data_IF_743950750769
#
_entry.id   IF_743950750769
#
_cell.length_a   1.000
_cell.length_b   1.000
_cell.length_c   1.000
_cell.angle_alpha   90.00
_cell.angle_beta   90.00
_cell.angle_gamma   90.00
#
_symmetry.space_group_name_H-M   'P 1'
#
loop_
_entity.id
_entity.type
_entity.pdbx_description
1 polymer ?
#
# COMPACT_ATOMS: atom_id res chain seq x y z
N UNK A 1 -7.01 -7.50 -5.81
CA UNK A 1 -6.61 -8.46 -4.11
C UNK A 1 -6.23 -9.73 -4.27
N UNK A 2 -5.77 -10.33 -3.59
CA UNK A 2 -5.26 -12.10 -3.83
C UNK A 2 -6.16 -12.67 -2.68
N UNK A 3 -6.94 -13.34 -3.69
CA UNK A 3 -7.58 -14.65 -2.97
C UNK A 3 -7.33 -14.60 -1.62
N UNK A 4 -6.68 -14.99 -0.96
CA UNK A 4 -6.80 -15.11 1.01
C UNK A 4 -6.02 -13.45 1.78
N UNK A 5 -6.71 -12.40 0.87
CA UNK A 5 -5.57 -11.28 1.00
C UNK A 5 -6.69 -10.90 2.73
N UNK A 6 -7.91 -11.13 2.50
CA UNK A 6 -9.23 -10.92 3.37
C UNK A 6 -8.65 -11.51 4.48
N UNK A 7 -7.87 -13.12 4.86
CA UNK A 7 -7.97 -13.13 5.99
C UNK A 7 -7.14 -13.09 6.72
N UNK A 8 -5.65 -12.37 5.82
CA UNK A 8 -5.04 -12.25 6.89
C UNK A 8 -4.59 -10.50 7.16
N UNK A 9 -5.97 -10.28 6.52
CA UNK A 9 -5.56 -8.53 6.77
C UNK A 9 -5.39 -8.91 8.72
N UNK A 10 -4.43 -7.44 9.13
CA UNK A 10 -4.23 -7.56 10.51
C UNK A 10 -3.77 -8.90 11.10
N UNK A 11 -3.36 -9.82 10.24
CA UNK A 11 -2.61 -11.22 10.85
C UNK A 11 -1.35 -11.59 9.79
N UNK A 12 -0.99 -10.47 9.28
CA UNK A 12 -0.09 -10.85 8.68
C UNK A 12 -0.04 -10.02 6.90
N UNK A 13 -0.95 -9.68 6.67
CA UNK A 13 -1.53 -8.52 5.76
C UNK A 13 -1.57 -6.89 6.17
N UNK A 14 -0.99 -5.88 5.77
CA UNK A 14 -1.16 -4.44 6.04
C UNK A 14 -1.10 -3.78 4.84
N UNK A 15 -1.93 -2.34 4.85
CA UNK A 15 -1.36 -1.52 3.49
C UNK A 15 -1.26 -0.16 4.52
N UNK A 16 -0.55 -0.11 5.21
CA UNK A 16 0.37 0.95 5.92
C UNK A 16 1.71 0.21 6.81
N UNK A 17 2.40 0.25 6.08
CA UNK A 17 4.23 -0.21 7.22
C UNK A 17 4.28 0.71 8.14
N UNK A 18 4.07 2.37 8.35
CA UNK A 18 4.18 2.99 9.31
C UNK A 18 3.22 3.00 10.66
N UNK A 19 2.04 2.53 9.86
CA UNK A 19 1.43 1.97 11.27
C UNK A 19 1.58 0.29 12.10
N UNK A 20 1.94 -0.30 10.91
CA UNK A 20 1.89 -1.71 11.90
C UNK A 20 3.33 -2.17 11.69
N UNK A 21 4.58 -1.85 11.02
CA UNK A 21 5.79 -1.87 10.44
C UNK A 21 6.61 -2.72 12.04
N UNK A 22 6.09 -1.85 13.18
CA UNK A 22 6.82 -2.33 14.53
C UNK A 22 6.70 -3.43 15.23
N UNK A 23 5.11 -4.17 14.49
CA UNK A 23 5.03 -5.89 15.22
C UNK A 23 6.18 -6.75 14.37
N UNK A 24 6.72 -6.10 13.36
CA UNK A 24 7.30 -6.94 12.38
C UNK A 24 9.01 -6.37 12.50
N UNK A 25 9.56 -6.29 13.80
CA UNK A 25 10.66 -6.05 14.06
C UNK A 25 11.68 -7.26 14.15
N UNK A 26 13.15 -7.07 13.34
CA UNK A 26 13.40 -8.03 13.22
C UNK A 26 12.62 -9.57 12.51
N UNK A 27 11.93 -9.97 12.12
CA UNK A 27 11.15 -10.16 10.42
C UNK A 27 11.27 -10.22 9.58
N UNK A 28 10.72 -11.14 8.83
CA UNK A 28 11.00 -11.31 7.36
C UNK A 28 9.91 -10.55 6.73
N UNK A 29 9.71 -9.62 5.52
CA UNK A 29 8.72 -8.97 5.25
C UNK A 29 8.85 -8.76 3.97
N UNK A 30 7.62 -8.99 3.12
CA UNK A 30 7.42 -8.10 1.38
C UNK A 30 6.47 -7.25 1.67
N UNK A 31 7.15 -6.37 0.65
CA UNK A 31 6.37 -4.87 -0.15
C UNK A 31 5.71 -5.34 -1.39
N UNK A 32 4.99 -5.54 -1.67
CA UNK A 32 4.40 -5.41 -3.05
C UNK A 32 4.27 -3.66 -3.58
N UNK A 33 5.20 -3.60 -4.64
CA UNK A 33 4.86 -2.43 -5.23
C UNK A 33 6.40 -1.77 -5.95
N UNK A 34 6.43 -0.54 -6.62
CA UNK A 34 7.16 -0.35 -7.80
C UNK A 34 7.17 0.97 -7.51
N UNK A 35 6.73 1.87 -6.78
CA UNK A 35 6.68 3.17 -6.94
C UNK A 35 6.82 3.69 -5.83
N UNK A 36 7.13 5.46 -5.78
CA UNK A 36 7.81 5.98 -4.70
C UNK A 36 7.23 5.35 -2.83
N UNK A 37 5.69 5.23 -2.94
CA UNK A 37 5.40 4.95 -1.87
C UNK A 37 5.95 3.61 -1.14
N UNK A 38 6.42 2.41 -2.74
CA UNK A 38 6.60 1.68 -2.34
C UNK A 38 8.26 1.20 -1.54
N UNK A 39 9.24 2.04 -2.24
CA UNK A 39 10.07 2.32 -1.73
C UNK A 39 10.47 2.82 -0.54
N UNK A 40 9.73 4.09 -0.12
CA UNK A 40 9.19 4.49 0.96
C UNK A 40 8.97 3.28 2.52
N UNK A 41 7.94 2.59 1.97
CA UNK A 41 7.69 1.38 2.89
C UNK A 41 8.73 0.93 3.03
N UNK A 42 9.43 0.24 1.90
CA UNK A 42 10.53 -0.32 1.78
C UNK A 42 11.80 -0.07 2.62
N UNK A 43 12.00 1.04 2.44
CA UNK A 43 12.87 2.14 3.68
C UNK A 43 13.11 2.10 4.88
N UNK A 44 11.73 2.76 5.25
CA UNK A 44 11.01 2.65 6.50
C UNK A 44 11.02 1.07 7.44
N UNK A 45 10.92 -0.52 6.89
CA UNK A 45 10.58 -1.43 7.39
C UNK A 45 12.10 -2.38 7.11
N UNK A 46 12.98 -1.91 6.46
CA UNK A 46 14.44 -2.16 6.39
C UNK A 46 14.98 -1.84 7.97
N UNK A 47 14.86 -0.33 8.20
CA UNK A 47 15.26 0.34 9.71
C UNK A 47 14.57 -1.10 11.24
N UNK A 48 13.00 -1.59 10.76
CA UNK A 48 12.90 -2.23 12.07
C UNK A 48 12.97 -3.88 11.46
N UNK A 49 12.91 -4.51 10.44
CA UNK A 49 12.89 -6.12 10.02
C UNK A 49 14.33 -6.15 9.31
N UNK A 50 14.15 -7.90 9.82
CA UNK A 50 15.76 -8.73 9.37
C UNK A 50 15.76 -8.44 8.02
N UNK A 51 15.33 -8.69 7.05
CA UNK A 51 14.94 -8.63 5.71
C UNK A 51 13.84 -8.10 5.24
N UNK A 52 13.73 -7.60 4.00
CA UNK A 52 12.45 -6.93 3.25
C UNK A 52 12.80 -7.32 1.86
N UNK A 53 11.83 -8.43 1.56
CA UNK A 53 11.56 -8.25 0.09
C UNK A 53 10.69 -7.21 -0.67
N UNK A 54 10.90 -7.39 -1.40
CA UNK A 54 10.29 -5.77 -2.76
C UNK A 54 9.67 -7.08 -4.02
N UNK A 55 8.86 -7.18 -3.74
CA UNK A 55 8.09 -7.51 -5.02
C UNK A 55 7.42 -6.66 -6.37
N UNK A 56 8.09 -6.35 -7.45
CA UNK A 56 7.99 -5.48 -8.38
C UNK A 56 7.65 -6.79 -9.63
N UNK A 57 6.68 -6.44 -10.21
CA UNK A 57 5.84 -7.01 -11.23
C UNK A 57 6.89 -6.57 -12.69
N UNK A 58 7.69 -5.71 -12.99
CA UNK A 58 7.86 -4.75 -13.67
C UNK A 58 9.99 -5.37 -13.90
N UNK A 59 10.35 -5.32 -14.81
CA UNK A 59 11.99 -5.44 -14.65
C UNK A 59 12.45 -3.93 -14.31
N UNK A 60 12.29 -3.31 -13.98
CA UNK A 60 12.15 -1.84 -13.01
C UNK A 60 11.70 -0.99 -12.19
N UNK A 61 12.10 -0.19 -11.33
CA UNK A 61 11.18 0.27 -10.69
C UNK A 61 10.50 1.61 -10.90
N UNK A 62 9.51 2.25 -11.02
CA UNK A 62 8.55 3.36 -11.04
C UNK A 62 9.21 4.60 -10.54
N UNK A 63 9.78 4.25 -9.00
CA UNK A 63 9.89 5.64 -8.38
C UNK A 63 10.98 6.32 -8.39
N UNK A 64 11.14 7.55 -8.28
CA UNK A 64 12.38 8.79 -8.30
C UNK A 64 13.67 8.35 -8.49
N UNK A 65 14.23 8.96 -8.92
CA UNK A 65 15.95 8.01 -8.84
C UNK A 65 16.62 7.67 -7.67
N UNK A 66 16.05 8.68 -6.99
CA UNK A 66 16.77 8.92 -5.30
C UNK A 66 16.13 7.80 -4.82
N UNK A 67 14.92 7.45 -4.70
CA UNK A 67 14.24 6.39 -4.11
C UNK A 67 14.65 4.85 -4.41
N UNK A 68 15.08 4.93 -5.93
CA UNK A 68 15.33 3.50 -6.14
C UNK A 68 16.66 3.69 -5.99
N UNK A 69 17.61 4.43 -6.26
CA UNK A 69 18.93 4.49 -5.31
C UNK A 69 19.39 3.90 -3.65
N UNK A 70 18.20 4.66 -3.15
CA UNK A 70 18.12 4.28 -1.68
C UNK A 70 17.44 2.91 -1.39
N UNK A 71 16.83 2.31 -2.27
CA UNK A 71 16.29 0.54 -1.55
C UNK A 71 17.43 -0.31 -1.91
N UNK A 72 17.77 0.28 -3.04
CA UNK A 72 18.86 -0.47 -3.88
C UNK A 72 20.40 -0.65 -2.85
N UNK A 73 20.94 0.35 -2.48
CA UNK A 73 22.14 0.40 -1.58
C UNK A 73 21.76 0.11 -0.02
N UNK A 74 20.18 -0.37 0.64
CA UNK A 74 19.95 -1.23 1.61
C UNK A 74 20.30 -2.13 1.81
N UNK A 75 21.02 -2.92 2.43
CA UNK A 75 21.82 -4.15 2.32
C UNK A 75 20.49 -5.12 2.47
N UNK A 76 19.49 -4.83 3.72
CA UNK A 76 18.65 -5.85 3.94
C UNK A 76 17.28 -6.02 3.17
N UNK A 77 17.55 -4.95 2.05
CA UNK A 77 16.47 -4.86 0.91
C UNK A 77 16.52 -5.83 -0.32
N UNK A 78 15.72 -6.83 -0.71
CA UNK A 78 15.78 -7.37 -2.06
C UNK A 78 14.88 -7.12 -3.00
N UNK A 79 15.45 -6.81 -4.04
CA UNK A 79 14.26 -6.37 -4.97
C UNK A 79 14.33 -7.79 -5.73
N UNK A 80 12.85 -8.27 -6.03
CA UNK A 80 12.04 -9.25 -6.33
C UNK A 80 11.83 -8.52 -8.05
N UNK A 81 12.37 -8.38 -8.48
CA UNK A 81 11.43 -8.34 -10.34
C UNK A 81 11.11 -9.21 -10.89
N UNK A 82 10.21 -8.56 -11.84
CA UNK A 82 9.27 -9.37 -12.79
C UNK A 82 8.58 -10.96 -11.79
N UNK A 83 8.16 -10.38 -10.57
CA UNK A 83 7.49 -11.03 -9.70
C UNK A 83 6.39 -10.30 -9.69
N UNK A 84 5.45 -11.40 -9.81
CA UNK A 84 3.52 -11.34 -8.98
C UNK A 84 3.23 -12.50 -8.24
N UNK A 85 2.84 -11.29 -7.17
CA UNK A 85 2.15 -12.02 -5.65
C UNK A 85 0.42 -13.56 -6.09
N UNK A 86 0.56 -14.56 -6.08
CA UNK A 86 -0.81 -15.26 -6.74
C UNK A 86 -1.45 -15.95 -5.75
N UNK A 87 -0.91 -15.70 -4.45
CA UNK A 87 -1.54 -16.03 -3.22
C UNK A 87 -1.02 -16.32 -1.58
N UNK A 88 -1.03 -16.42 -0.85
CA UNK A 88 -0.93 -16.05 0.62
C UNK A 88 -0.75 -17.22 1.51
N UNK A 89 -0.34 -18.08 2.07
CA UNK A 89 -0.43 -18.86 2.92
C UNK A 89 -0.08 -19.14 4.40
N UNK A 90 -0.48 -19.66 5.46
CA UNK A 90 -0.26 -20.02 6.80
C UNK A 90 -1.49 -20.42 7.26
N UNK A 91 -1.11 -20.76 8.83
CA UNK A 91 -2.21 -21.46 9.15
C UNK A 91 -3.03 -20.83 10.26
N UNK A 92 -2.14 -20.22 11.45
CA UNK A 92 -2.58 -19.36 12.70
C UNK A 92 -2.35 -17.96 12.13
N UNK A 93 -1.96 -17.21 10.89
CA UNK A 93 -1.70 -16.23 10.39
C UNK A 93 -0.25 -16.61 9.61
N UNK A 94 -0.32 -15.33 8.89
CA UNK A 94 0.78 -15.41 7.52
C UNK A 94 2.14 -16.03 7.87
N UNK A 95 2.41 -16.69 6.93
CA UNK A 95 3.90 -17.36 6.78
C UNK A 95 4.29 -17.52 5.61
N UNK A 96 3.75 -16.91 4.50
CA UNK A 96 4.02 -16.88 3.36
C UNK A 96 3.40 -16.13 2.16
N UNK A 97 3.81 -16.34 0.80
CA UNK A 97 3.28 -15.69 -0.32
C UNK A 97 3.37 -16.53 -1.53
N UNK A 98 2.84 -17.18 -2.27
CA UNK A 98 3.09 -17.80 -3.50
C UNK A 98 3.38 -16.78 -4.47
N UNK A 99 4.29 -16.71 -5.52
CA UNK A 99 4.92 -15.89 -6.58
C UNK A 99 5.05 -16.76 -7.94
N UNK A 100 4.50 -15.87 -8.56
CA UNK A 100 5.15 -16.17 -9.78
C UNK A 100 5.96 -15.35 -10.89
N UNK A 101 7.05 -15.70 -11.24
CA UNK A 101 8.45 -14.85 -11.82
C UNK A 101 8.01 -15.05 -13.56
N UNK A 102 8.18 -13.66 -13.72
CA UNK A 102 7.60 -13.66 -15.60
C UNK A 102 6.48 -14.57 -15.96
N UNK A 103 5.28 -14.29 -15.25
CA UNK A 103 3.96 -14.79 -15.42
C UNK A 103 3.40 -14.69 -17.00
N UNK A 104 3.20 -15.77 -17.75
CA UNK A 104 2.58 -15.61 -19.00
C UNK A 104 3.81 -15.65 -19.69
N UNK A 105 5.33 -15.91 -19.64
CA UNK A 105 6.44 -16.07 -20.46
C UNK A 105 6.83 -17.34 -20.57
N UNK A 106 7.99 -17.58 -21.65
CA UNK A 106 8.56 -19.41 -21.71
C UNK A 106 8.92 -19.92 -20.40
N UNK A 107 9.88 -18.98 -19.76
CA UNK A 107 10.61 -19.40 -18.38
C UNK A 107 9.75 -19.33 -17.21
N UNK A 108 8.49 -18.98 -16.92
CA UNK A 108 7.89 -18.62 -16.04
C UNK A 108 8.51 -19.58 -14.83
N UNK A 109 8.07 -19.37 -13.50
CA UNK A 109 8.31 -19.96 -12.63
C UNK A 109 7.16 -19.91 -11.72
N UNK A 110 7.26 -20.56 -11.00
CA UNK A 110 6.29 -20.75 -9.55
C UNK A 110 7.11 -21.00 -8.31
N UNK A 111 7.18 -20.19 -7.13
CA UNK A 111 8.23 -20.44 -6.28
C UNK A 111 7.14 -20.11 -4.65
N UNK A 112 7.61 -20.55 -3.41
CA UNK A 112 6.94 -19.59 -2.36
C UNK A 112 8.12 -19.15 -1.51
N UNK A 113 7.67 -17.94 -1.03
CA UNK A 113 8.81 -17.03 -0.01
C UNK A 113 8.34 -17.06 1.53
N UNK A 114 8.45 -17.50 2.20
CA UNK A 114 8.20 -17.36 3.58
C UNK A 114 8.73 -15.91 3.99
N UNK A 115 7.69 -15.16 4.93
CA UNK A 115 7.53 -14.08 5.29
C UNK A 115 6.78 -13.92 6.38
N UNK A 116 6.73 -13.12 7.17
CA UNK A 116 5.91 -13.31 8.65
C UNK A 116 5.03 -11.90 8.74
N UNK A 117 5.36 -10.80 7.24
CA UNK A 117 4.44 -10.02 6.52
C UNK A 117 4.37 -9.60 5.30
N UNK A 118 3.03 -9.12 5.31
CA UNK A 118 3.19 -8.78 3.26
C UNK A 118 2.16 -7.42 3.50
N UNK A 119 3.73 -6.10 2.97
CA UNK A 119 2.44 -5.22 3.10
C UNK A 119 2.45 -4.35 1.45
N UNK A 120 1.18 -4.10 1.56
CA UNK A 120 0.28 -3.63 -0.28
C UNK A 120 0.88 -2.18 -0.74
N UNK A 121 2.03 -2.21 -1.31
CA UNK A 121 2.26 -0.67 -1.49
C UNK A 121 1.99 -0.12 -3.43
N UNK A 122 0.62 -0.73 -3.38
CA UNK A 122 -0.02 -0.30 -5.14
C UNK A 122 -0.59 0.57 -5.17
N UNK A 123 -0.78 1.89 -4.27
CA UNK A 123 -1.64 2.84 -4.54
C UNK A 123 -2.97 2.45 -3.70
N UNK A 124 -3.42 3.66 -3.95
CA UNK A 124 -5.03 3.73 -3.29
C UNK A 124 -6.28 4.22 -4.26
N UNK A 125 -7.06 3.59 -4.12
CA UNK A 125 -8.10 4.17 -4.76
C UNK A 125 -9.38 4.82 -3.89
N UNK A 126 -9.95 6.25 -3.74
CA UNK A 126 -10.75 6.64 -3.09
C UNK A 126 -12.37 5.26 -3.77
N UNK A 127 -13.07 5.40 -2.67
CA UNK A 127 -14.03 4.93 -2.62
C UNK A 127 -15.03 5.72 -3.46
N UNK A 128 -15.13 6.75 -4.00
CA UNK A 128 -16.28 7.99 -4.35
C UNK A 128 -16.69 7.50 -5.73
N UNK A 129 -16.74 6.64 -6.05
CA UNK A 129 -17.33 5.99 -7.56
C UNK A 129 -19.10 6.53 -7.33
N UNK A 130 -19.31 6.12 -6.15
CA UNK A 130 -21.11 5.74 -6.19
C UNK A 130 -21.42 7.66 -6.55
N UNK A 131 -20.38 8.50 -6.10
CA UNK A 131 -20.88 10.04 -5.82
C UNK A 131 -20.30 11.01 -6.70
N UNK A 132 -19.53 10.15 -7.68
CA UNK A 132 -19.06 10.78 -9.16
C UNK A 132 -20.28 11.60 -9.74
N UNK A 133 -21.40 10.75 -9.63
CA UNK A 133 -22.98 11.71 -10.65
C UNK A 133 -22.54 12.91 -9.90
N UNK A 134 -22.35 13.18 -8.92
CA UNK A 134 -23.01 14.56 -8.14
C UNK A 134 -21.88 15.15 -7.56
N UNK A 135 -20.68 15.20 -7.00
CA UNK A 135 -19.31 15.31 -6.68
C UNK A 135 -18.34 15.41 -7.51
N UNK A 136 -17.36 16.54 -7.52
CA UNK A 136 -16.59 16.60 -8.40
C UNK A 136 -15.23 15.78 -7.99
N UNK A 137 -14.36 15.17 -8.21
CA UNK A 137 -13.77 14.53 -7.97
C UNK A 137 -12.23 15.03 -8.61
N UNK A 138 -10.83 14.71 -8.12
CA UNK A 138 -9.81 15.50 -9.28
C UNK A 138 -9.55 13.92 -9.74
N UNK A 139 -8.65 13.82 -11.02
CA UNK A 139 -8.18 13.11 -11.90
C UNK A 139 -7.67 11.80 -10.88
N UNK A 140 -7.33 11.49 -9.93
CA UNK A 140 -7.07 10.06 -9.15
C UNK A 140 -8.54 9.53 -8.79
N UNK A 141 -9.68 10.50 -8.53
CA UNK A 141 -10.46 9.88 -7.81
C UNK A 141 -11.35 10.89 -6.46
N UNK A 142 -10.51 11.37 -5.86
CA UNK A 142 -10.60 12.14 -4.45
C UNK A 142 -11.29 13.30 -5.22
N UNK A 143 -12.61 13.22 -3.74
CA UNK A 143 -13.43 14.13 -3.91
C UNK A 143 -12.97 15.50 -3.45
N UNK A 144 -13.26 16.49 -4.10
CA UNK A 144 -12.42 17.81 -4.82
C UNK A 144 -13.12 18.75 -3.02
N UNK A 145 -12.77 19.27 -2.40
CA UNK A 145 -13.48 20.07 -1.10
C UNK A 145 -13.00 21.54 -1.37
N UNK A 146 -13.64 22.43 -0.71
CA UNK A 146 -13.57 24.25 -1.30
C UNK A 146 -12.08 24.52 -0.01
N UNK A 147 -11.39 24.92 -0.35
CA UNK A 147 -9.88 25.32 0.40
C UNK A 147 -9.40 24.28 1.38
N UNK A 148 -9.52 24.90 2.85
CA UNK A 148 -8.87 23.68 3.75
C UNK A 148 -10.16 23.41 4.21
N UNK A 149 -11.74 23.79 3.75
CA UNK A 149 -13.17 22.98 4.57
C UNK A 149 -13.43 21.64 4.30
N UNK A 150 -13.87 20.93 4.77
CA UNK A 150 -14.70 19.86 4.21
C UNK A 150 -15.93 19.92 3.24
N UNK A 151 -16.25 21.58 2.95
CA UNK A 151 -17.07 21.80 1.77
C UNK A 151 -16.99 20.86 0.65
N UNK A 152 -18.02 20.55 0.23
CA UNK A 152 -17.87 20.32 -1.59
C UNK A 152 -18.92 21.57 -2.42
N UNK A 153 -18.53 21.75 -3.47
CA UNK A 153 -19.34 22.05 -4.58
C UNK A 153 -21.13 21.77 -4.24
N UNK A 154 -21.42 21.15 -3.91
CA UNK A 154 -22.86 20.79 -3.10
C UNK A 154 -23.09 21.08 -1.86
N UNK A 155 -24.38 22.64 -1.89
CA UNK A 155 -24.21 23.11 -0.71
C UNK A 155 -25.05 21.76 0.53
N UNK A 156 -24.45 21.84 1.80
CA UNK A 156 -25.28 20.52 2.66
C UNK A 156 -24.39 19.58 2.59
N UNK A 157 -23.45 18.96 1.59
CA UNK A 157 -22.87 18.07 1.18
C UNK A 157 -21.25 18.20 1.80
N UNK A 158 -20.56 17.10 2.72
CA UNK A 158 -19.32 17.51 3.41
C UNK A 158 -18.38 15.79 2.72
N UNK A 159 -17.34 16.35 2.46
CA UNK A 159 -16.36 15.16 2.59
C UNK A 159 -15.22 15.19 3.32
N UNK A 160 -14.81 14.07 3.89
CA UNK A 160 -13.96 13.77 5.11
C UNK A 160 -13.12 12.70 5.00
N UNK A 161 -11.99 12.81 5.40
CA UNK A 161 -11.01 11.15 5.43
C UNK A 161 -10.59 10.97 4.02
N UNK A 162 -9.93 9.75 4.10
CA UNK A 162 -9.64 9.04 3.32
C UNK A 162 -10.13 9.14 1.96
N UNK A 163 -11.32 9.54 1.80
CA UNK A 163 -11.85 9.90 0.15
C UNK A 163 -11.39 11.49 -0.21
N UNK A 164 -11.34 12.23 0.59
CA UNK A 164 -10.76 13.79 0.44
C UNK A 164 -9.63 13.77 0.02
N UNK A 165 -8.43 13.22 0.90
CA UNK A 165 -7.39 13.23 1.53
C UNK A 165 -6.20 12.44 0.72
N UNK A 166 -6.08 12.52 -0.70
CA UNK A 166 -4.75 11.86 -1.68
C UNK A 166 -3.25 11.56 -0.81
N UNK A 167 -3.57 12.23 0.14
CA UNK A 167 -1.77 12.13 0.82
C UNK A 167 -1.58 11.66 1.86
N UNK A 168 -2.32 12.34 3.39
CA UNK A 168 -2.17 11.59 4.64
C UNK A 168 -2.25 10.13 4.84
N UNK A 169 -3.82 9.66 4.67
CA UNK A 169 -4.83 8.49 4.89
C UNK A 169 -3.95 7.96 6.45
N UNK A 170 -4.61 9.12 7.35
CA UNK A 170 -4.00 8.41 8.82
C UNK A 170 -5.63 8.34 9.63
N UNK A 171 -5.93 7.72 10.01
CA UNK A 171 -7.20 7.56 11.27
C UNK A 171 -7.06 8.63 12.23
N UNK A 172 -6.17 9.29 12.13
CA UNK A 172 -5.91 10.70 13.19
C UNK A 172 -6.80 11.76 12.19
N UNK A 173 -5.88 11.70 11.39
CA UNK A 173 -6.12 13.00 10.16
C UNK A 173 -7.81 12.60 9.62
N UNK A 174 -8.12 11.26 9.23
CA UNK A 174 -9.49 11.12 9.55
C UNK A 174 -10.24 11.82 9.94
N UNK A 175 -10.30 11.42 11.26
CA UNK A 175 -10.73 11.74 12.31
C UNK A 175 -11.05 13.32 12.55
N UNK A 176 -9.80 13.66 12.52
CA UNK A 176 -10.04 15.72 12.59
C UNK A 176 -10.49 16.21 11.53
N UNK A 177 -10.65 16.03 10.10
CA UNK A 177 -11.79 16.09 8.84
C UNK A 177 -12.86 16.15 9.25
N UNK A 178 -13.31 14.64 10.00
CA UNK A 178 -14.30 14.24 10.19
C UNK A 178 -15.39 15.09 11.18
N UNK A 179 -14.30 16.09 12.14
CA UNK A 179 -15.10 16.70 13.33
C UNK A 179 -15.22 18.10 12.94
N UNK A 180 -14.55 18.69 11.82
CA UNK A 180 -14.54 19.54 11.10
C UNK A 180 -15.97 19.63 10.32
N UNK A 181 -15.98 18.73 9.17
CA UNK A 181 -17.26 17.90 8.71
C UNK A 181 -18.47 17.99 9.54
N UNK A 182 -18.48 18.02 10.79
CA UNK A 182 -19.65 17.89 11.92
C UNK A 182 -19.93 19.06 12.35
N UNK A 183 -19.20 20.31 12.02
CA UNK A 183 -19.10 21.43 12.82
C UNK A 183 -19.72 22.59 11.53
N UNK A 184 -19.65 22.02 10.34
CA UNK A 184 -19.61 23.37 9.38
C UNK A 184 -21.78 23.39 9.36
#
# INVERSE_FOLDING_TARGET
>A
GLPDEQKYMGMGVSACATCDGFFYRRKVVAVVGGGDTACEEASYLASLASKVYMIVRKPYLRASQIMQERVMQTPNIEILFENTPTGLYGENGLEGVHLTYRAGQEDQREYDLDIDGFFLAIGHHPNSTLFTKWLETDEAGYIKTIGDTPCTAVEGVYAAGDVADPRYRQAIIAAGSGAKAAME
#
